data_IF_152308905908
#
_entry.id   IF_152308905908
#
_cell.length_a   1.000
_cell.length_b   1.000
_cell.length_c   1.000
_cell.angle_alpha   90.00
_cell.angle_beta   90.00
_cell.angle_gamma   90.00
#
_symmetry.space_group_name_H-M   'P 1'
#
loop_
_entity.id
_entity.type
_entity.pdbx_description
1 polymer ?
#
# COMPACT_ATOMS: atom_id res chain seq x y z
N UNK A 1 54.88 -58.84 -2.91
CA UNK A 1 53.94 -58.04 -2.10
C UNK A 1 52.56 -57.76 -2.55
N UNK A 2 51.37 -58.53 -2.89
CA UNK A 2 50.66 -59.51 -2.76
C UNK A 2 49.36 -59.15 -3.39
N UNK A 3 49.22 -60.04 -4.38
CA UNK A 3 48.45 -61.20 -4.06
C UNK A 3 46.78 -60.56 -4.42
N UNK A 4 46.18 -60.50 -5.22
CA UNK A 4 45.14 -61.43 -6.22
C UNK A 4 44.10 -62.23 -5.18
N UNK A 5 43.04 -61.76 -5.86
CA UNK A 5 41.85 -62.62 -6.04
C UNK A 5 40.35 -61.49 -6.52
N UNK A 6 39.55 -61.26 -7.47
CA UNK A 6 38.84 -62.47 -8.16
C UNK A 6 37.64 -63.04 -8.01
N UNK A 7 36.07 -63.18 -8.27
CA UNK A 7 35.48 -63.93 -8.61
C UNK A 7 34.27 -62.72 -9.05
N UNK A 8 33.67 -63.25 -10.20
CA UNK A 8 32.46 -64.26 -11.29
C UNK A 8 31.33 -63.84 -11.04
N UNK A 9 30.28 -63.72 -10.94
CA UNK A 9 29.74 -64.46 -12.87
C UNK A 9 28.74 -64.25 -13.38
N UNK A 10 28.13 -64.06 -14.26
CA UNK A 10 26.62 -63.69 -14.39
C UNK A 10 25.60 -64.95 -15.14
N UNK A 11 25.02 -65.36 -15.86
CA UNK A 11 23.21 -65.26 -15.49
C UNK A 11 22.24 -66.04 -15.82
N UNK A 12 21.02 -65.70 -16.13
CA UNK A 12 19.85 -66.40 -16.74
C UNK A 12 19.22 -67.06 -15.90
N UNK A 13 18.14 -67.69 -16.09
CA UNK A 13 17.00 -67.74 -16.90
C UNK A 13 15.68 -67.90 -16.68
N UNK A 14 14.94 -67.67 -17.60
CA UNK A 14 13.25 -67.76 -17.92
C UNK A 14 13.42 -69.20 -17.46
N UNK A 15 11.69 -69.30 -16.72
CA UNK A 15 10.17 -70.16 -17.97
C UNK A 15 8.96 -69.81 -16.90
N UNK A 16 8.18 -69.47 -17.34
CA UNK A 16 7.14 -69.58 -18.22
C UNK A 16 6.03 -70.31 -17.80
N UNK A 17 4.76 -69.70 -17.51
CA UNK A 17 3.96 -70.52 -18.03
C UNK A 17 2.55 -71.50 -17.30
N UNK A 18 1.40 -70.46 -17.04
CA UNK A 18 0.01 -71.50 -17.09
C UNK A 18 -0.99 -70.74 -16.18
N UNK A 19 -1.88 -69.44 -16.89
CA UNK A 19 -3.32 -69.58 -17.80
C UNK A 19 -4.51 -71.01 -16.74
N UNK A 20 -5.30 -70.08 -16.32
CA UNK A 20 -6.94 -70.36 -15.81
C UNK A 20 -7.42 -69.49 -15.53
N UNK A 21 -8.81 -69.32 -16.58
CA UNK A 21 -9.83 -68.96 -16.63
C UNK A 21 -10.66 -69.00 -15.58
N UNK A 22 -11.55 -67.53 -14.71
CA UNK A 22 -12.82 -67.81 -13.83
C UNK A 22 -13.42 -66.67 -14.24
N UNK A 23 -14.42 -66.99 -14.95
CA UNK A 23 -15.46 -65.67 -15.03
C UNK A 23 -16.70 -65.71 -14.16
N UNK A 24 -17.37 -64.83 -14.03
CA UNK A 24 -18.41 -64.19 -13.21
C UNK A 24 -18.63 -64.08 -11.98
N UNK A 25 -18.83 -62.18 -12.20
CA UNK A 25 -18.91 -61.75 -11.02
C UNK A 25 -20.29 -60.97 -11.42
N UNK A 26 -21.56 -61.16 -10.97
CA UNK A 26 -23.13 -60.75 -11.24
C UNK A 26 -22.51 -58.87 -11.18
N UNK A 27 -22.81 -58.00 -12.20
CA UNK A 27 -23.31 -56.91 -11.56
C UNK A 27 -24.59 -56.74 -11.99
N UNK A 28 -25.10 -56.38 -11.02
CA UNK A 28 -26.23 -56.28 -10.83
C UNK A 28 -27.28 -54.80 -11.56
N UNK A 29 -28.49 -54.56 -12.20
CA UNK A 29 -28.90 -53.90 -12.85
C UNK A 29 -29.68 -53.07 -12.08
N UNK A 30 -29.51 -52.89 -10.47
CA UNK A 30 -30.02 -52.13 -9.40
C UNK A 30 -29.45 -50.84 -9.33
N UNK A 31 -28.12 -50.98 -9.60
CA UNK A 31 -26.96 -49.97 -9.42
C UNK A 31 -27.42 -48.78 -10.05
N UNK A 32 -27.49 -49.30 -11.79
CA UNK A 32 -27.67 -47.74 -12.39
C UNK A 32 -29.19 -47.15 -12.63
N UNK A 33 -30.24 -47.57 -12.25
CA UNK A 33 -30.86 -46.71 -12.06
C UNK A 33 -31.54 -46.00 -10.52
N UNK A 34 -30.24 -46.22 -9.84
CA UNK A 34 -30.72 -45.15 -8.64
C UNK A 34 -29.73 -43.92 -9.01
N UNK A 35 -28.61 -44.03 -9.78
CA UNK A 35 -27.65 -43.04 -10.49
C UNK A 35 -28.66 -42.14 -11.34
N UNK A 36 -29.83 -42.39 -12.33
CA UNK A 36 -29.76 -41.63 -13.06
C UNK A 36 -31.37 -40.82 -12.11
N UNK A 37 -31.86 -41.41 -10.83
CA UNK A 37 -32.69 -40.56 -10.55
C UNK A 37 -32.20 -39.44 -9.65
N UNK A 38 -30.89 -39.54 -8.75
CA UNK A 38 -30.13 -38.26 -7.97
C UNK A 38 -29.73 -37.35 -8.97
N UNK A 39 -29.27 -37.74 -10.50
CA UNK A 39 -28.94 -36.35 -11.29
C UNK A 39 -30.29 -35.60 -11.76
N UNK A 40 -31.39 -36.00 -12.07
CA UNK A 40 -32.54 -35.25 -12.03
C UNK A 40 -33.18 -34.51 -11.29
N UNK A 41 -32.96 -34.57 -9.87
CA UNK A 41 -33.13 -33.48 -8.90
C UNK A 41 -32.68 -32.93 -8.76
N UNK A 42 -31.50 -32.53 -9.26
CA UNK A 42 -30.39 -31.73 -9.05
C UNK A 42 -30.34 -30.43 -10.49
N UNK A 43 -31.25 -31.00 -11.29
CA UNK A 43 -31.41 -29.82 -12.10
C UNK A 43 -32.81 -29.12 -12.14
N UNK A 44 -33.46 -29.70 -11.34
CA UNK A 44 -34.82 -28.74 -11.20
C UNK A 44 -34.58 -27.72 -10.25
N UNK A 45 -33.56 -28.05 -9.06
CA UNK A 45 -34.09 -26.93 -8.22
C UNK A 45 -33.18 -25.47 -8.50
N UNK A 46 -32.78 -25.29 -9.92
CA UNK A 46 -31.80 -24.18 -10.39
C UNK A 46 -32.66 -23.27 -11.64
N UNK A 47 -34.36 -23.93 -11.41
CA UNK A 47 -34.85 -22.62 -12.34
C UNK A 47 -35.89 -21.64 -11.86
N UNK A 48 -35.75 -21.27 -10.32
CA UNK A 48 -37.04 -20.84 -9.70
C UNK A 48 -36.05 -19.40 -8.82
N UNK A 49 -35.62 -18.49 -9.43
CA UNK A 49 -35.05 -17.31 -8.80
C UNK A 49 -35.70 -16.22 -10.23
N UNK A 50 -36.26 -16.07 -10.84
CA UNK A 50 -36.71 -15.27 -11.97
C UNK A 50 -37.87 -14.33 -11.43
N UNK A 51 -37.56 -13.48 -10.68
CA UNK A 51 -38.29 -12.47 -10.52
C UNK A 51 -38.86 -11.40 -11.51
N UNK A 52 -40.09 -10.61 -12.01
CA UNK A 52 -40.39 -9.79 -12.59
C UNK A 52 -39.31 -8.79 -12.34
N UNK A 53 -38.80 -8.58 -13.63
CA UNK A 53 -37.68 -7.24 -13.57
C UNK A 53 -38.73 -5.79 -14.12
N UNK A 54 -38.94 -5.16 -12.79
CA UNK A 54 -40.20 -4.17 -13.46
C UNK A 54 -39.25 -3.31 -14.29
N UNK A 55 -39.50 -2.59 -15.47
CA UNK A 55 -38.72 -1.96 -16.52
C UNK A 55 -39.47 -0.80 -15.63
N UNK A 56 -38.03 -0.01 -14.75
CA UNK A 56 -38.28 1.14 -14.57
C UNK A 56 -37.65 1.98 -15.83
N UNK A 57 -38.70 3.18 -16.23
CA UNK A 57 -38.04 3.76 -17.31
C UNK A 57 -36.89 4.62 -17.63
N UNK A 58 -36.19 4.53 -18.91
CA UNK A 58 -35.23 5.19 -19.23
C UNK A 58 -35.46 7.06 -19.22
N UNK A 59 -35.14 7.58 -17.16
CA UNK A 59 -34.36 8.38 -16.93
C UNK A 59 -33.14 8.55 -17.39
N UNK A 60 -32.65 9.67 -18.61
CA UNK A 60 -31.45 9.74 -18.38
C UNK A 60 -30.67 10.37 -17.42
N UNK A 61 -29.65 9.52 -17.10
CA UNK A 61 -28.38 9.98 -15.71
C UNK A 61 -28.50 11.49 -15.94
N UNK A 62 -28.95 12.11 -14.98
CA UNK A 62 -28.22 13.62 -14.92
C UNK A 62 -27.20 13.88 -14.66
N UNK A 63 -26.20 14.57 -15.42
CA UNK A 63 -24.90 13.79 -15.55
C UNK A 63 -24.47 14.09 -14.01
N UNK A 64 -23.93 13.58 -12.90
CA UNK A 64 -23.00 13.44 -12.00
C UNK A 64 -22.68 14.04 -11.84
N UNK A 65 -22.02 15.10 -11.62
CA UNK A 65 -20.75 15.89 -12.12
C UNK A 65 -19.60 15.51 -12.07
N UNK A 66 -18.85 15.11 -13.04
CA UNK A 66 -17.85 14.21 -13.07
C UNK A 66 -16.56 15.45 -12.37
N UNK A 67 -16.32 15.12 -10.88
CA UNK A 67 -15.28 15.04 -9.93
C UNK A 67 -14.02 15.49 -11.35
N UNK A 68 -13.35 16.88 -11.63
CA UNK A 68 -12.25 17.20 -12.03
C UNK A 68 -11.28 17.20 -11.54
N UNK A 69 -10.46 15.92 -11.65
CA UNK A 69 -8.88 15.93 -10.76
C UNK A 69 -7.97 16.43 -11.71
N UNK A 70 -6.75 17.32 -11.22
CA UNK A 70 -5.48 17.46 -11.59
C UNK A 70 -4.23 16.44 -11.60
N UNK A 71 -3.48 15.41 -12.22
CA UNK A 71 -2.31 14.85 -11.83
C UNK A 71 -1.16 15.59 -11.95
N UNK A 72 -0.63 15.26 -10.50
CA UNK A 72 0.82 16.25 -10.50
C UNK A 72 1.33 15.37 -11.17
N UNK A 73 2.71 16.36 -11.37
CA UNK A 73 4.18 15.54 -12.34
C UNK A 73 4.42 14.10 -10.42
N UNK A 74 4.57 13.18 -11.16
CA UNK A 74 5.17 12.00 -10.72
C UNK A 74 6.10 12.31 -9.83
N UNK A 75 6.03 12.31 -8.29
CA UNK A 75 7.57 12.76 -7.69
C UNK A 75 8.14 11.03 -7.88
N UNK A 76 9.47 11.61 -8.01
CA UNK A 76 10.37 10.46 -7.89
C UNK A 76 11.35 10.12 -6.28
N UNK A 77 11.05 9.33 -5.26
CA UNK A 77 11.45 9.36 -4.39
C UNK A 77 12.22 7.95 -4.70
N UNK A 78 12.28 7.62 -5.40
CA UNK A 78 13.26 5.57 -5.49
C UNK A 78 14.74 6.37 -5.50
N UNK A 79 15.35 7.66 -6.09
CA UNK A 79 16.95 8.73 -6.06
C UNK A 79 17.16 8.05 -7.53
N UNK A 80 17.33 6.80 -8.17
CA UNK A 80 16.86 6.19 -9.39
C UNK A 80 16.25 6.81 -10.56
N UNK A 81 16.49 6.60 -12.02
CA UNK A 81 16.28 7.03 -13.42
C UNK A 81 15.03 6.38 -13.54
N UNK A 82 13.84 6.81 -13.43
CA UNK A 82 12.49 5.69 -13.83
C UNK A 82 12.00 6.38 -14.66
N UNK A 83 10.45 6.01 -15.43
CA UNK A 83 9.96 6.22 -16.63
C UNK A 83 8.85 6.99 -15.86
N UNK A 84 9.16 8.38 -15.75
CA UNK A 84 8.13 9.42 -14.48
C UNK A 84 7.14 9.63 -15.70
N UNK A 85 6.88 9.68 -16.84
CA UNK A 85 6.25 10.33 -18.01
C UNK A 85 5.19 9.41 -17.74
N UNK A 86 5.87 8.16 -18.28
CA UNK A 86 5.08 6.97 -19.01
C UNK A 86 4.09 6.47 -17.67
N UNK A 87 4.54 6.46 -16.51
CA UNK A 87 3.53 5.90 -14.92
C UNK A 87 3.06 7.00 -15.03
N UNK A 88 3.15 8.25 -15.25
CA UNK A 88 1.88 9.55 -15.19
C UNK A 88 0.92 9.40 -16.30
N UNK A 89 1.68 9.18 -17.33
CA UNK A 89 0.31 8.95 -18.21
C UNK A 89 -0.23 8.04 -18.05
N UNK A 90 -0.19 6.90 -17.62
CA UNK A 90 -1.21 5.79 -17.43
C UNK A 90 -1.57 5.89 -16.41
N UNK A 91 -1.76 6.72 -15.09
CA UNK A 91 -2.49 6.92 -14.08
C UNK A 91 -3.39 7.81 -15.16
N UNK A 92 -3.15 8.97 -15.98
CA UNK A 92 -4.15 9.66 -16.66
C UNK A 92 -5.23 8.54 -17.64
N UNK A 93 -4.87 8.03 -18.48
CA UNK A 93 -5.03 7.06 -18.64
C UNK A 93 -6.29 5.98 -17.47
N UNK A 94 -5.51 5.45 -16.63
CA UNK A 94 -6.21 4.39 -15.83
C UNK A 94 -7.72 5.33 -15.21
N UNK A 95 -7.41 6.84 -15.21
CA UNK A 95 -9.14 7.28 -14.39
C UNK A 95 -9.78 7.80 -15.35
N UNK A 96 -8.80 7.95 -16.48
CA UNK A 96 -10.27 8.57 -17.70
C UNK A 96 -10.99 7.33 -17.79
N UNK A 97 -10.27 6.17 -18.03
CA UNK A 97 -11.20 4.77 -18.08
C UNK A 97 -11.86 4.73 -16.61
N UNK A 98 -11.59 5.15 -15.93
CA UNK A 98 -12.25 4.76 -14.33
C UNK A 98 -13.79 5.97 -14.14
N UNK A 99 -13.45 6.71 -15.26
CA UNK A 99 -15.09 7.77 -15.26
C UNK A 99 -14.56 9.08 -14.99
N UNK A 100 -13.54 9.66 -14.13
CA UNK A 100 -13.43 10.82 -14.11
C UNK A 100 -12.99 12.13 -15.17
N UNK A 101 -13.27 12.64 -14.72
CA UNK A 101 -12.74 14.42 -15.65
C UNK A 101 -10.99 14.46 -14.96
N UNK A 102 -10.18 14.42 -16.16
CA UNK A 102 -8.94 14.91 -15.51
C UNK A 102 -8.62 16.13 -16.57
N UNK A 103 -7.58 16.79 -15.92
CA UNK A 103 -7.54 18.18 -16.53
C UNK A 103 -6.18 17.65 -17.63
N UNK A 104 -5.94 18.42 -18.79
CA UNK A 104 -5.05 18.85 -19.92
C UNK A 104 -3.67 18.86 -18.86
N UNK A 105 -2.63 18.45 -19.86
CA UNK A 105 -1.57 18.66 -19.37
C UNK A 105 -1.01 20.16 -19.65
N UNK A 106 -1.53 20.70 -20.60
CA UNK A 106 -1.12 21.86 -20.92
C UNK A 106 -2.09 23.38 -20.25
N UNK A 107 -3.24 22.70 -19.52
CA UNK A 107 -3.55 23.36 -18.69
C UNK A 107 -3.11 23.19 -17.48
N UNK A 108 -2.70 22.12 -16.81
CA UNK A 108 -1.56 22.26 -15.65
C UNK A 108 -0.27 22.89 -15.95
N UNK A 109 -0.24 22.61 -16.47
CA UNK A 109 1.10 23.50 -16.70
C UNK A 109 1.56 24.69 -16.66
N UNK A 110 0.09 25.57 -17.38
CA UNK A 110 -0.03 26.48 -17.43
C UNK A 110 -0.19 27.64 -15.84
N UNK A 111 -1.12 26.75 -14.85
CA UNK A 111 -1.45 26.98 -13.71
C UNK A 111 -0.42 26.74 -12.80
N UNK A 112 0.60 25.84 -13.10
CA UNK A 112 1.70 25.42 -12.27
C UNK A 112 2.76 26.70 -12.59
N UNK A 113 3.15 26.95 -13.92
CA UNK A 113 3.79 28.39 -14.48
C UNK A 113 3.45 29.29 -13.50
N UNK A 114 2.30 29.99 -13.95
CA UNK A 114 1.81 31.21 -13.46
C UNK A 114 2.09 31.72 -11.74
N UNK A 115 1.39 30.10 -11.52
CA UNK A 115 1.72 30.26 -9.52
C UNK A 115 3.04 29.71 -9.08
N UNK A 116 4.25 29.57 -9.89
CA UNK A 116 5.46 28.88 -10.13
C UNK A 116 5.40 28.38 -9.09
N UNK A 117 5.25 27.27 -9.28
CA UNK A 117 4.61 25.93 -8.49
C UNK A 117 6.16 24.96 -8.84
N UNK A 118 7.07 24.94 -7.72
CA UNK A 118 8.30 24.41 -7.92
C UNK A 118 7.98 23.28 -7.04
N UNK A 119 7.30 22.60 -6.30
CA UNK A 119 7.47 21.04 -4.96
C UNK A 119 5.97 20.44 -5.31
N UNK A 120 5.97 19.45 -6.06
CA UNK A 120 4.89 18.36 -6.44
C UNK A 120 4.35 17.54 -5.33
N UNK A 121 4.88 17.46 -4.58
CA UNK A 121 5.05 16.76 -3.38
C UNK A 121 3.69 16.57 -2.17
N UNK A 122 3.57 18.00 -2.54
CA UNK A 122 2.37 18.56 -1.43
C UNK A 122 1.77 19.60 -1.87
N UNK A 123 0.65 19.94 -1.78
CA UNK A 123 -0.14 20.91 -2.02
C UNK A 123 -0.28 22.24 -1.02
N UNK A 124 0.26 23.39 -0.85
CA UNK A 124 -0.13 24.88 0.18
C UNK A 124 -1.38 25.34 -0.36
N UNK A 125 -1.83 26.27 0.26
CA UNK A 125 -2.90 26.58 -0.24
C UNK A 125 -3.71 27.53 -1.40
N UNK A 126 -1.95 28.19 -1.82
CA UNK A 126 -2.18 29.09 -2.95
C UNK A 126 -2.62 28.03 -4.04
N UNK A 127 -1.56 27.06 -4.33
CA UNK A 127 -1.89 26.68 -5.08
C UNK A 127 -2.94 25.69 -5.25
N UNK A 128 -3.43 25.16 -4.53
CA UNK A 128 -5.12 24.49 -4.09
C UNK A 128 -5.80 25.27 -4.65
N UNK A 129 -5.81 26.65 -4.43
CA UNK A 129 -6.81 27.68 -4.71
C UNK A 129 -6.92 27.86 -5.94
N UNK A 130 -5.76 28.34 -6.34
CA UNK A 130 -5.03 28.39 -7.94
C UNK A 130 -6.07 27.63 -8.89
N UNK A 131 -5.32 26.10 -8.44
CA UNK A 131 -6.47 25.16 -9.15
C UNK A 131 -7.64 24.99 -9.36
N UNK A 132 -8.74 25.21 -7.95
CA UNK A 132 -9.87 25.66 -7.61
C UNK A 132 -10.72 26.21 -8.57
N UNK A 133 -10.21 28.06 -8.42
CA UNK A 133 -10.48 29.08 -9.73
C UNK A 133 -10.32 28.87 -10.58
N UNK A 134 -8.72 28.87 -11.32
CA UNK A 134 -8.23 29.01 -12.75
C UNK A 134 -9.06 27.68 -13.55
N UNK A 135 -8.88 26.45 -13.08
CA UNK A 135 -9.26 25.26 -13.77
C UNK A 135 -10.41 24.55 -13.51
N UNK A 136 -11.49 24.83 -12.42
CA UNK A 136 -12.51 23.98 -11.79
C UNK A 136 -12.47 22.38 -11.48
N UNK A 137 -10.62 22.42 -11.03
CA UNK A 137 -10.43 21.04 -10.23
C UNK A 137 -11.18 21.23 -8.86
N UNK A 138 -11.24 19.73 -8.26
CA UNK A 138 -12.22 19.81 -7.10
C UNK A 138 -11.09 18.81 -6.50
N UNK A 139 -9.99 18.13 -7.32
CA UNK A 139 -9.00 17.17 -6.43
C UNK A 139 -7.71 17.18 -6.79
N UNK A 140 -6.34 16.81 -6.42
CA UNK A 140 -5.43 16.79 -6.98
C UNK A 140 -5.04 15.63 -6.47
N UNK A 141 -4.42 14.80 -7.49
CA UNK A 141 -3.74 13.83 -7.53
C UNK A 141 -2.04 13.78 -7.45
N UNK A 142 -1.72 13.29 -6.33
CA UNK A 142 0.13 13.46 -6.09
C UNK A 142 0.47 12.04 -6.13
N UNK A 143 0.84 11.23 -7.70
CA UNK A 143 1.44 9.79 -7.61
C UNK A 143 3.16 10.14 -6.98
N UNK A 144 4.00 9.28 -6.03
CA UNK A 144 4.93 9.05 -5.47
C UNK A 144 5.37 8.01 -6.07
N UNK A 145 6.94 7.69 -6.70
CA UNK A 145 7.16 6.63 -6.66
C UNK A 145 8.66 6.32 -6.00
N UNK A 146 8.50 5.33 -5.08
CA UNK A 146 8.91 5.08 -3.95
C UNK A 146 10.38 3.87 -4.43
N UNK A 147 10.33 2.93 -5.11
CA UNK A 147 11.18 2.10 -5.75
C UNK A 147 10.96 1.28 -7.27
N UNK A 148 11.78 1.73 -7.93
CA UNK A 148 11.94 1.27 -9.26
C UNK A 148 13.35 0.41 -9.49
N UNK A 149 13.53 -0.85 -9.48
CA UNK A 149 14.55 -1.73 -9.85
C UNK A 149 14.41 -2.65 -11.05
N UNK A 150 14.76 -2.38 -12.12
CA UNK A 150 14.59 -3.34 -13.27
C UNK A 150 15.58 -4.98 -12.69
N UNK A 151 16.66 -4.44 -12.42
CA UNK A 151 17.33 -5.75 -11.77
C UNK A 151 16.09 -6.92 -11.32
N UNK A 152 16.61 -8.60 -11.89
CA UNK A 152 15.73 -9.29 -11.71
C UNK A 152 15.91 -9.98 -10.02
N UNK A 153 14.68 -9.98 -9.59
CA UNK A 153 13.59 -10.06 -9.46
C UNK A 153 13.05 -8.71 -9.97
N UNK A 154 12.39 -8.04 -10.62
CA UNK A 154 12.49 -6.76 -10.72
C UNK A 154 11.33 -6.07 -9.56
N UNK A 155 11.46 -4.78 -9.15
CA UNK A 155 10.49 -4.34 -8.11
C UNK A 155 10.17 -2.99 -8.32
N UNK A 156 8.98 -2.69 -8.00
CA UNK A 156 7.84 -1.29 -7.75
C UNK A 156 7.60 -0.84 -6.57
N UNK A 157 7.91 -0.10 -6.39
CA UNK A 157 6.72 0.05 -5.13
C UNK A 157 6.48 1.75 -5.47
N UNK A 158 5.13 2.11 -4.83
CA UNK A 158 4.54 3.54 -4.99
C UNK A 158 3.18 3.97 -4.17
N UNK A 159 2.87 4.90 -4.21
CA UNK A 159 1.91 5.70 -3.04
C UNK A 159 1.44 6.50 -4.18
N UNK A 160 0.12 6.45 -4.07
CA UNK A 160 -0.53 7.92 -4.85
C UNK A 160 -1.63 8.79 -3.61
N UNK A 161 -1.76 9.69 -3.76
CA UNK A 161 -2.10 10.67 -2.38
C UNK A 161 -3.39 11.94 -3.31
N UNK A 162 -4.39 11.68 -2.94
CA UNK A 162 -5.67 12.73 -3.43
C UNK A 162 -6.10 13.93 -2.71
N UNK A 163 -6.43 14.96 -3.03
CA UNK A 163 -6.23 16.37 -1.82
C UNK A 163 -6.66 16.90 -2.47
N UNK A 164 -7.85 17.45 -1.92
CA UNK A 164 -9.14 18.55 -2.31
C UNK A 164 -8.68 20.05 -2.51
N UNK A 165 -9.40 20.37 -3.31
CA UNK A 165 -8.69 21.96 -3.81
C UNK A 165 -9.78 22.69 -2.86
N UNK A 166 -9.21 24.12 -2.96
CA UNK A 166 -9.90 25.06 -2.30
C UNK A 166 -9.33 25.73 -0.75
N UNK A 167 -10.25 26.43 0.18
CA UNK A 167 -9.69 27.05 0.90
C UNK A 167 -8.71 26.13 2.48
N UNK A 168 -9.18 25.12 2.13
CA UNK A 168 -8.84 23.89 3.22
C UNK A 168 -8.39 22.61 2.12
N UNK A 169 -7.17 22.53 1.94
CA UNK A 169 -6.86 21.59 1.44
C UNK A 169 -6.49 20.26 2.30
N UNK A 170 -7.14 18.90 2.15
CA UNK A 170 -7.21 18.18 2.96
C UNK A 170 -6.81 16.62 1.87
N UNK A 171 -6.31 15.84 2.98
CA UNK A 171 -6.25 14.65 2.27
C UNK A 171 -7.13 13.72 2.45
N UNK A 172 -7.69 13.28 1.07
CA UNK A 172 -9.00 12.80 0.85
C UNK A 172 -8.52 11.14 0.71
N UNK A 173 -7.94 10.71 0.23
CA UNK A 173 -7.05 9.34 0.22
C UNK A 173 -6.55 9.46 0.21
N UNK A 174 -5.52 8.34 0.34
CA UNK A 174 -4.03 7.84 0.09
C UNK A 174 -3.94 6.37 -0.10
N UNK A 175 -3.15 5.62 -0.34
CA UNK A 175 -2.73 4.47 -0.88
C UNK A 175 -1.54 3.82 -1.36
N UNK A 176 -0.90 3.20 -0.96
CA UNK A 176 0.28 2.23 -1.73
C UNK A 176 0.36 1.01 -1.80
N UNK A 177 1.74 0.60 -2.79
CA UNK A 177 1.91 -0.71 -3.04
C UNK A 177 3.19 -0.96 -2.83
N UNK A 178 3.91 -2.54 -2.87
CA UNK A 178 5.04 -2.41 -3.27
C UNK A 178 5.07 -4.05 -3.86
N UNK A 179 5.49 -4.17 -4.92
CA UNK A 179 5.38 -5.58 -5.63
C UNK A 179 7.07 -5.61 -6.13
N UNK A 180 6.97 -7.08 -5.80
CA UNK A 180 8.29 -7.65 -6.21
C UNK A 180 7.76 -8.94 -8.17
N UNK A 181 8.77 -8.99 -8.46
CA UNK A 181 8.62 -9.84 -9.66
C UNK A 181 8.67 -11.45 -9.27
N UNK A 182 8.81 -11.56 -7.95
CA UNK A 182 8.79 -12.69 -7.20
C UNK A 182 7.85 -12.88 -6.40
N UNK A 183 6.88 -12.01 -6.16
CA UNK A 183 6.20 -12.02 -4.59
C UNK A 183 5.19 -13.30 -5.13
N UNK A 184 4.61 -13.91 -6.07
CA UNK A 184 3.84 -15.06 -6.57
C UNK A 184 4.40 -16.08 -7.28
N UNK A 185 5.58 -16.42 -7.89
CA UNK A 185 5.91 -17.56 -8.53
C UNK A 185 5.00 -18.72 -8.73
N UNK A 186 4.35 -19.05 -8.32
CA UNK A 186 3.32 -20.08 -8.98
C UNK A 186 4.14 -21.20 -8.61
N UNK A 187 3.60 -22.26 -9.28
CA UNK A 187 3.85 -23.69 -9.79
C UNK A 187 5.02 -23.41 -10.73
N UNK A 188 6.33 -24.13 -10.71
CA UNK A 188 7.34 -23.67 -11.48
C UNK A 188 7.69 -22.82 -12.46
N UNK A 189 6.99 -21.63 -10.99
CA UNK A 189 7.91 -20.29 -11.63
C UNK A 189 7.01 -19.58 -12.62
N UNK A 190 5.85 -20.02 -13.10
CA UNK A 190 5.13 -19.69 -13.93
C UNK A 190 4.29 -17.99 -13.80
N UNK A 191 4.36 -17.80 -12.62
CA UNK A 191 3.95 -16.68 -11.90
C UNK A 191 5.32 -15.49 -11.55
N UNK A 192 6.35 -15.81 -12.39
CA UNK A 192 7.38 -14.89 -12.22
C UNK A 192 6.74 -13.54 -12.74
N UNK A 193 7.22 -12.65 -12.93
CA UNK A 193 7.12 -10.79 -13.43
C UNK A 193 9.04 -10.51 -13.55
N UNK A 194 9.67 -10.85 -14.97
CA UNK A 194 10.62 -10.39 -15.80
C UNK A 194 10.76 -8.93 -15.90
N UNK A 195 9.77 -8.49 -16.53
CA UNK A 195 9.26 -6.90 -16.83
C UNK A 195 9.04 -6.20 -15.64
N UNK A 196 9.39 -4.95 -15.43
CA UNK A 196 8.89 -3.97 -14.54
C UNK A 196 8.00 -3.04 -15.04
N UNK A 197 7.53 -2.93 -16.39
CA UNK A 197 6.54 -2.73 -16.98
C UNK A 197 4.84 -3.00 -16.90
N UNK A 198 5.06 -4.34 -15.90
CA UNK A 198 4.12 -5.13 -15.40
C UNK A 198 3.56 -4.60 -13.88
N UNK A 199 4.89 -4.73 -14.12
CA UNK A 199 4.56 -4.47 -12.21
C UNK A 199 4.01 -2.86 -12.04
N UNK A 200 4.84 -2.14 -12.53
CA UNK A 200 4.15 -0.57 -12.80
C UNK A 200 2.29 -0.35 -13.31
N UNK A 201 2.40 -1.06 -14.29
CA UNK A 201 0.94 -1.19 -14.58
C UNK A 201 -0.07 -1.88 -13.36
N UNK A 202 0.62 -2.96 -13.01
CA UNK A 202 -0.37 -3.73 -11.48
C UNK A 202 -0.59 -2.81 -10.57
N UNK A 203 0.61 -2.27 -10.17
CA UNK A 203 0.84 -0.88 -9.31
C UNK A 203 -0.55 0.12 -9.24
N UNK A 204 -0.56 0.63 -10.82
CA UNK A 204 -1.12 1.98 -10.89
C UNK A 204 -3.13 1.10 -11.19
N UNK A 205 -3.11 -0.07 -11.46
CA UNK A 205 -4.52 -0.73 -11.68
C UNK A 205 -4.80 -0.79 -10.13
N UNK A 206 -4.19 -1.05 -9.45
CA UNK A 206 -4.12 -1.21 -7.89
C UNK A 206 -4.74 -0.09 -6.94
N UNK A 207 -3.79 0.85 -7.58
CA UNK A 207 -3.94 2.21 -6.55
C UNK A 207 -5.39 2.85 -7.30
N UNK A 208 -5.61 2.87 -8.72
CA UNK A 208 -6.70 3.48 -9.20
C UNK A 208 -7.74 2.47 -8.61
N UNK A 209 -7.90 1.35 -8.57
CA UNK A 209 -9.42 0.45 -8.73
C UNK A 209 -9.64 1.05 -6.93
N UNK A 210 -8.30 1.02 -5.81
CA UNK A 210 -8.63 1.45 -4.86
C UNK A 210 -8.84 2.78 -4.65
N UNK A 211 -8.84 3.94 -5.39
CA UNK A 211 -9.28 5.07 -5.46
C UNK A 211 -10.77 5.00 -5.96
N UNK A 212 -11.04 3.99 -6.71
CA UNK A 212 -12.71 4.40 -7.04
C UNK A 212 -13.60 3.54 -6.01
N UNK A 213 -12.71 2.37 -5.08
CA UNK A 213 -13.42 1.32 -4.35
C UNK A 213 -13.75 2.18 -2.97
N UNK A 214 -12.82 2.86 -2.62
CA UNK A 214 -13.09 3.78 -1.52
C UNK A 214 -13.89 5.55 -1.53
N UNK A 215 -13.74 5.60 -2.80
CA UNK A 215 -14.81 6.82 -3.25
C UNK A 215 -14.05 8.11 -2.74
N UNK A 216 -14.50 9.12 -3.01
CA UNK A 216 -13.94 10.56 -2.52
C UNK A 216 -14.43 11.16 -1.29
N UNK A 217 -13.78 10.56 -0.01
CA UNK A 217 -13.64 10.77 1.63
C UNK A 217 -14.45 9.74 2.30
N UNK A 218 -14.98 8.50 1.62
CA UNK A 218 -15.05 7.45 2.32
C UNK A 218 -14.36 7.02 3.04
N UNK A 219 -13.86 7.24 4.38
CA UNK A 219 -13.04 6.05 5.09
C UNK A 219 -13.74 4.55 5.21
N UNK A 220 -13.40 3.83 4.53
CA UNK A 220 -13.22 2.16 4.60
C UNK A 220 -12.41 1.94 6.20
N UNK A 221 -12.55 1.54 6.96
CA UNK A 221 -12.38 1.05 8.04
C UNK A 221 -12.67 -0.45 7.58
N UNK A 222 -11.35 -1.05 6.88
CA UNK A 222 -11.34 -2.48 6.05
C UNK A 222 -11.31 -3.14 7.71
N UNK A 223 -11.87 -4.20 7.77
CA UNK A 223 -11.47 -4.86 8.89
C UNK A 223 -10.29 -6.25 9.19
N UNK A 224 -8.83 -4.73 9.34
CA UNK A 224 -7.76 -5.76 8.73
C UNK A 224 -7.49 -6.50 10.11
N UNK A 225 -7.62 -7.98 9.57
CA UNK A 225 -6.84 -9.39 10.29
C UNK A 225 -5.52 -8.28 10.94
N UNK A 226 -5.76 -8.53 12.08
CA UNK A 226 -4.56 -7.71 12.93
C UNK A 226 -3.25 -8.22 12.70
N UNK A 227 -2.30 -6.65 12.69
CA UNK A 227 -0.41 -7.49 11.48
C UNK A 227 -0.30 -8.62 12.42
N UNK A 228 0.27 -9.34 11.86
CA UNK A 228 1.59 -10.54 11.63
C UNK A 228 2.42 -9.83 13.00
N UNK A 229 2.54 -10.83 14.16
CA UNK A 229 3.22 -10.57 14.91
C UNK A 229 4.53 -9.87 15.01
N UNK A 230 5.47 -10.67 13.61
CA UNK A 230 6.55 -9.98 13.86
C UNK A 230 6.60 -8.41 13.43
N UNK A 231 5.93 -7.91 12.47
CA UNK A 231 5.66 -6.63 12.42
C UNK A 231 5.14 -5.76 13.72
N UNK A 232 4.69 -6.25 15.16
CA UNK A 232 4.45 -5.55 16.26
C UNK A 232 5.67 -4.97 16.39
N UNK A 233 5.48 -3.44 17.03
CA UNK A 233 6.67 -2.53 17.58
C UNK A 233 7.26 -3.06 18.62
N UNK A 234 8.50 -2.90 18.45
CA UNK A 234 9.34 -3.41 19.67
C UNK A 234 9.70 -2.57 20.83
N UNK A 235 9.26 -1.46 20.77
CA UNK A 235 9.41 -0.63 21.69
C UNK A 235 8.22 0.31 21.84
N UNK A 236 6.81 0.57 22.93
CA UNK A 236 6.02 0.94 22.67
C UNK A 236 6.14 1.97 23.62
N UNK A 237 5.54 2.97 24.05
CA UNK A 237 5.25 4.31 25.10
C UNK A 237 3.70 4.60 24.51
N UNK A 238 2.88 4.79 25.65
CA UNK A 238 1.56 5.65 25.33
C UNK A 238 0.84 6.07 26.19
N UNK A 239 0.64 7.60 26.51
CA UNK A 239 0.24 8.37 27.08
C UNK A 239 -1.46 8.01 27.31
N UNK A 240 -2.39 7.78 28.61
CA UNK A 240 -3.77 7.92 28.66
C UNK A 240 -4.25 8.99 28.27
N UNK A 241 -3.73 10.09 28.38
CA UNK A 241 -3.52 11.12 27.50
C UNK A 241 -4.27 11.12 25.95
N UNK A 242 -3.91 10.48 25.11
CA UNK A 242 -4.77 9.60 23.86
C UNK A 242 -5.47 8.84 23.66
N UNK A 243 -6.83 9.88 24.01
CA UNK A 243 -8.04 9.25 23.92
C UNK A 243 -8.30 8.67 22.98
N UNK A 244 -8.67 7.34 22.46
CA UNK A 244 -9.21 7.00 21.38
C UNK A 244 -10.37 7.49 20.95
N UNK A 245 -11.68 8.07 21.74
CA UNK A 245 -12.98 8.30 21.83
C UNK A 245 -12.58 10.26 21.46
N UNK A 246 -11.53 10.40 21.22
CA UNK A 246 -11.43 11.96 20.84
C UNK A 246 -10.74 12.05 19.55
N UNK A 247 -11.32 13.03 18.66
CA UNK A 247 -11.03 13.79 17.45
C UNK A 247 -9.40 14.30 18.02
N UNK A 248 -8.58 13.98 16.75
CA UNK A 248 -7.41 14.99 16.83
C UNK A 248 -6.26 15.24 15.43
N UNK A 249 -6.21 16.89 14.94
CA UNK A 249 -5.96 17.22 13.94
C UNK A 249 -4.23 16.48 14.00
N UNK A 250 -3.71 16.45 13.37
CA UNK A 250 -2.48 15.53 13.03
C UNK A 250 -1.74 16.12 12.16
N UNK A 251 -0.62 16.86 12.47
CA UNK A 251 0.23 17.91 11.33
C UNK A 251 1.68 16.58 11.20
N UNK A 252 1.99 15.82 10.21
CA UNK A 252 2.79 15.22 9.75
C UNK A 252 3.98 16.21 9.12
N UNK A 253 5.15 16.12 10.43
CA UNK A 253 6.44 16.87 10.26
C UNK A 253 7.11 15.98 9.20
N UNK A 254 8.36 16.05 8.69
CA UNK A 254 9.25 15.42 8.18
C UNK A 254 10.11 14.30 9.00
N UNK A 255 10.35 13.55 8.46
CA UNK A 255 11.30 12.75 9.41
C UNK A 255 12.84 12.61 9.14
N UNK A 256 13.39 12.77 10.31
CA UNK A 256 14.70 12.67 10.47
C UNK A 256 15.58 11.36 9.70
N UNK A 257 16.36 11.38 8.65
CA UNK A 257 16.63 10.59 8.04
C UNK A 257 18.08 10.61 8.41
N UNK A 258 18.55 9.10 8.80
CA UNK A 258 19.85 8.64 9.07
C UNK A 258 20.23 7.69 8.21
N UNK A 259 19.53 7.32 7.06
CA UNK A 259 19.71 6.27 6.07
C UNK A 259 21.25 7.22 5.03
N UNK A 260 21.20 5.99 3.95
CA UNK A 260 21.57 6.30 2.68
C UNK A 260 20.51 6.75 2.08
N UNK A 261 19.93 6.18 2.17
CA UNK A 261 18.34 6.42 1.27
C UNK A 261 17.93 7.98 1.31
N UNK A 262 18.04 8.88 0.74
CA UNK A 262 17.87 10.24 0.35
C UNK A 262 16.61 10.54 0.65
N UNK A 263 15.51 9.61 0.72
CA UNK A 263 13.63 10.24 0.85
C UNK A 263 13.03 9.35 2.01
N UNK A 264 13.85 8.44 2.74
CA UNK A 264 13.51 7.24 3.65
C UNK A 264 12.49 8.04 4.83
N UNK A 265 12.79 9.52 5.05
CA UNK A 265 11.80 10.03 5.90
C UNK A 265 10.76 10.09 5.03
N UNK A 266 11.05 10.98 3.84
CA UNK A 266 9.17 10.59 2.92
C UNK A 266 8.36 10.08 3.11
N UNK A 267 9.32 8.74 2.98
CA UNK A 267 8.51 7.39 2.58
C UNK A 267 7.61 6.83 3.89
N UNK A 268 8.69 6.89 4.63
CA UNK A 268 7.84 6.36 5.76
C UNK A 268 7.22 7.45 6.94
N UNK A 269 6.61 8.55 6.79
CA UNK A 269 5.84 9.79 6.52
C UNK A 269 5.00 9.41 5.80
N UNK A 270 4.73 8.91 4.95
CA UNK A 270 3.94 9.10 3.69
C UNK A 270 3.14 7.26 4.19
N UNK A 271 4.12 6.24 4.60
CA UNK A 271 3.11 5.22 5.28
C UNK A 271 2.40 5.88 6.80
N UNK A 272 2.82 6.40 7.49
CA UNK A 272 2.02 6.86 8.57
C UNK A 272 1.24 7.82 7.96
N UNK A 273 1.18 8.79 6.92
CA UNK A 273 -0.11 9.62 6.61
C UNK A 273 -1.39 8.42 6.47
N UNK A 274 -0.96 7.36 5.40
CA UNK A 274 -1.65 6.44 4.93
C UNK A 274 -2.39 5.60 6.17
N UNK A 275 -2.04 5.29 7.17
CA UNK A 275 -1.80 4.60 8.42
C UNK A 275 -2.84 5.60 9.57
N UNK A 276 -3.12 6.67 9.48
CA UNK A 276 -3.70 7.76 10.03
C UNK A 276 -4.81 7.90 9.46
N UNK A 277 -4.66 7.75 7.86
CA UNK A 277 -6.27 8.03 7.38
C UNK A 277 -7.14 6.96 7.67
N UNK A 278 -6.81 5.54 7.96
CA UNK A 278 -7.40 4.52 8.11
C UNK A 278 -8.03 4.72 9.68
N UNK A 279 -7.66 5.60 10.30
CA UNK A 279 -8.53 5.57 11.81
C UNK A 279 -9.78 7.27 11.89
N UNK A 280 -10.82 6.82 12.34
CA UNK A 280 -12.04 7.66 12.43
C UNK A 280 -12.03 9.39 12.84
N UNK A 281 -10.23 8.88 13.71
CA UNK A 281 -10.18 9.90 15.19
C UNK A 281 -9.22 10.60 14.91
N UNK A 282 -8.26 10.57 14.04
CA UNK A 282 -7.72 11.34 13.13
C UNK A 282 -8.41 11.66 12.15
N UNK A 283 -7.62 13.44 11.90
CA UNK A 283 -7.37 14.29 11.08
C UNK A 283 -6.20 14.50 10.38
N UNK A 284 -5.53 13.99 9.03
CA UNK A 284 -4.30 14.63 8.86
C UNK A 284 -4.16 16.18 8.10
N UNK A 285 -3.15 17.33 9.06
CA UNK A 285 -3.02 17.81 7.89
C UNK A 285 -2.22 17.50 6.40
N UNK A 286 -2.53 18.15 5.59
CA UNK A 286 -1.93 18.20 4.38
C UNK A 286 -0.44 18.42 4.32
N UNK A 287 0.71 17.51 4.45
CA UNK A 287 1.97 17.87 4.43
C UNK A 287 2.83 19.16 3.74
N UNK A 288 1.70 19.44 2.47
CA UNK A 288 2.75 20.92 1.62
C UNK A 288 1.93 22.16 2.53
N UNK A 289 1.53 22.39 3.76
CA UNK A 289 1.10 22.80 4.81
C UNK A 289 1.99 22.97 5.36
N UNK A 290 1.89 22.05 6.49
CA UNK A 290 3.14 21.59 7.05
C UNK A 290 4.63 22.61 6.91
N UNK A 291 4.80 21.82 4.81
CA UNK A 291 6.29 22.67 5.03
C UNK A 291 6.57 23.97 4.53
N UNK A 292 5.01 24.45 3.80
CA UNK A 292 5.11 25.65 3.61
C UNK A 292 5.68 26.63 4.98
N UNK A 293 5.03 26.26 6.24
CA UNK A 293 5.15 27.12 7.52
C UNK A 293 6.11 26.82 8.23
N UNK A 294 6.80 25.48 8.16
CA UNK A 294 8.25 25.12 7.91
C UNK A 294 9.39 26.03 7.56
N UNK A 295 8.99 26.35 6.09
CA UNK A 295 9.87 27.37 4.85
C UNK A 295 9.53 28.62 5.68
N UNK A 296 8.25 29.20 6.10
CA UNK A 296 8.46 30.55 6.64
C UNK A 296 8.54 31.08 7.42
N UNK A 297 8.74 29.83 8.29
CA UNK A 297 9.59 30.43 10.36
C UNK A 297 11.14 29.95 9.40
N UNK A 298 11.25 29.53 8.40
CA UNK A 298 12.64 29.59 8.07
C UNK A 298 13.59 28.06 9.08
N UNK A 299 12.44 27.27 9.51
CA UNK A 299 12.89 25.74 10.40
C UNK A 299 13.64 24.93 9.87
N UNK A 300 15.02 24.51 10.26
CA UNK A 300 15.71 23.44 9.52
C UNK A 300 15.99 22.33 10.60
N UNK A 301 15.79 21.24 10.08
CA UNK A 301 15.94 20.37 10.77
C UNK A 301 17.08 19.27 10.90
N UNK A 302 17.70 20.03 11.00
CA UNK A 302 18.93 19.27 11.27
C UNK A 302 19.54 17.97 12.03
N UNK A 303 18.34 17.69 13.15
CA UNK A 303 18.35 16.70 14.19
C UNK A 303 17.15 16.59 14.83
N UNK A 304 16.26 16.55 13.82
CA UNK A 304 14.97 16.32 14.12
C UNK A 304 14.18 17.52 14.57
N UNK A 305 12.60 17.76 14.95
CA UNK A 305 12.05 18.95 15.39
C UNK A 305 12.54 19.00 16.91
N UNK A 306 12.86 20.11 17.50
CA UNK A 306 12.71 20.58 19.26
C UNK A 306 11.37 21.16 19.29
N UNK A 307 11.74 20.87 20.48
CA UNK A 307 10.27 21.39 21.35
C UNK A 307 9.58 22.76 21.01
N UNK A 308 10.39 23.85 21.07
CA UNK A 308 10.16 25.73 20.67
C UNK A 308 9.87 25.21 19.22
N UNK A 309 10.04 24.55 18.06
CA UNK A 309 9.73 24.33 16.48
C UNK A 309 8.55 23.71 16.51
N UNK A 310 8.28 22.53 17.24
CA UNK A 310 7.00 21.73 17.61
C UNK A 310 5.94 22.25 17.96
N UNK A 311 6.21 23.60 18.81
CA UNK A 311 4.75 24.39 18.95
C UNK A 311 4.53 25.30 17.63
N UNK A 312 5.76 25.64 17.29
CA UNK A 312 5.51 26.98 16.31
C UNK A 312 4.58 26.18 15.16
N UNK A 313 5.05 24.73 14.73
CA UNK A 313 3.91 24.12 13.83
C UNK A 313 2.88 24.21 14.08
N UNK A 314 2.66 23.53 15.47
CA UNK A 314 1.46 23.43 16.02
C UNK A 314 0.37 23.84 16.34
N UNK A 315 0.90 25.87 16.56
CA UNK A 315 0.39 26.59 15.92
C UNK A 315 -0.06 27.50 15.05
N UNK A 316 0.83 27.38 14.06
CA UNK A 316 0.80 27.77 12.71
C UNK A 316 -0.28 26.88 11.53
N UNK A 317 -0.68 25.90 11.52
CA UNK A 317 -1.47 25.01 11.38
C UNK A 317 -2.36 24.15 12.22
N UNK A 318 -2.99 24.94 13.16
CA UNK A 318 -4.25 24.18 13.70
C UNK A 318 -3.86 22.58 14.12
N UNK A 319 -2.88 22.40 14.47
CA UNK A 319 -3.03 21.05 14.80
C UNK A 319 -2.79 21.07 16.42
N UNK A 320 -3.88 19.43 16.61
CA UNK A 320 -3.85 18.79 18.22
C UNK A 320 -2.17 18.09 18.65
N UNK A 321 -2.02 17.69 17.31
CA UNK A 321 -0.69 16.31 17.31
C UNK A 321 0.19 17.00 16.45
N UNK A 322 1.58 16.49 16.92
CA UNK A 322 2.56 16.68 15.64
C UNK A 322 2.87 15.46 15.93
N UNK A 323 2.80 14.30 14.57
CA UNK A 323 3.70 13.31 14.42
C UNK A 323 5.41 13.45 13.94
N UNK A 324 6.34 12.92 14.94
CA UNK A 324 7.76 13.11 13.76
C UNK A 324 8.40 11.57 13.80
N UNK A 325 9.40 11.60 13.80
CA UNK A 325 10.09 10.43 14.00
C UNK A 325 11.91 10.13 13.38
N UNK A 326 12.33 9.35 13.48
CA UNK A 326 13.51 9.28 12.89
C UNK A 326 13.94 8.03 11.80
N UNK A 327 14.20 7.69 10.49
CA UNK A 327 14.30 6.04 10.15
C UNK A 327 16.00 6.03 10.15
N UNK A 328 15.89 5.04 10.29
CA UNK A 328 17.36 4.19 11.09
C UNK A 328 18.38 3.23 9.90
N UNK A 329 17.24 2.94 9.32
CA UNK A 329 17.16 1.95 7.78
C UNK A 329 16.50 1.99 7.00
N UNK A 330 16.20 1.99 5.46
CA UNK A 330 15.54 2.06 4.70
C UNK A 330 15.79 1.23 3.37
N UNK A 331 16.21 0.07 3.56
CA UNK A 331 16.65 -1.12 2.14
C UNK A 331 15.71 -1.89 1.47
N UNK A 332 16.12 -1.78 0.18
CA UNK A 332 15.60 -2.72 -0.58
C UNK A 332 17.04 -3.03 -0.88
N UNK A 333 16.96 -4.78 -1.32
CA UNK A 333 17.99 -5.55 -2.09
C UNK A 333 17.71 -5.57 -3.48
N UNK A 334 18.77 -5.24 -4.30
CA UNK A 334 18.90 -5.88 -5.99
C UNK A 334 19.01 -7.43 -5.97
N UNK A 335 18.77 -7.73 -6.30
CA UNK A 335 18.95 -8.96 -7.17
C UNK A 335 18.02 -9.96 -6.63
N UNK A 336 18.53 -11.76 -6.43
CA UNK A 336 17.26 -12.31 -5.80
C UNK A 336 17.64 -12.92 -4.35
N UNK A 337 19.25 -12.44 -4.00
CA UNK A 337 19.42 -13.23 -2.55
C UNK A 337 19.56 -12.06 -1.65
N UNK A 338 18.49 -11.16 -1.44
CA UNK A 338 18.50 -10.04 -0.51
C UNK A 338 17.85 -10.04 0.46
N UNK A 339 17.94 -8.94 1.31
CA UNK A 339 16.57 -8.73 2.23
C UNK A 339 16.36 -7.70 2.43
N UNK A 340 14.64 -7.35 2.36
CA UNK A 340 14.41 -6.03 2.78
C UNK A 340 14.89 -5.48 3.99
N UNK A 341 15.04 -4.39 4.72
CA UNK A 341 15.42 -3.82 5.87
C UNK A 341 14.58 -2.61 6.20
N UNK A 342 14.07 -2.47 7.34
CA UNK A 342 12.86 -1.14 7.60
C UNK A 342 13.07 -1.00 9.35
N UNK A 343 13.71 -0.06 9.73
CA UNK A 343 14.19 0.16 10.78
C UNK A 343 13.82 2.02 11.42
N UNK A 344 12.81 2.15 11.69
CA UNK A 344 12.28 3.36 12.38
C UNK A 344 11.57 3.68 14.09
N UNK A 345 11.52 4.68 13.73
CA UNK A 345 11.00 5.79 15.41
C UNK A 345 9.59 6.61 15.17
N UNK A 346 9.15 6.35 15.74
CA UNK A 346 8.12 7.78 15.81
C UNK A 346 7.31 7.92 17.04
N UNK A 347 7.39 9.68 17.03
CA UNK A 347 6.89 10.21 18.46
C UNK A 347 5.56 11.04 17.97
N UNK A 348 4.32 11.15 18.70
CA UNK A 348 3.34 11.47 18.94
C UNK A 348 3.67 13.17 20.29
N UNK A 349 3.76 14.45 19.79
CA UNK A 349 3.49 15.61 20.63
C UNK A 349 2.32 15.89 21.14
N UNK A 350 1.74 16.36 21.67
CA UNK A 350 0.24 17.45 22.27
C UNK A 350 0.68 18.47 22.19
N UNK A 351 -0.12 19.57 21.41
CA UNK A 351 0.23 20.70 21.69
C UNK A 351 -0.06 21.55 22.83
N UNK A 352 -1.20 20.87 23.74
CA UNK A 352 -1.73 21.13 25.22
C UNK A 352 -0.75 21.39 26.60
N UNK A 353 -0.33 19.71 26.52
CA UNK A 353 0.78 19.21 27.88
C UNK A 353 2.48 19.48 26.98
N UNK A 354 2.33 19.70 25.84
CA UNK A 354 3.74 19.59 24.76
C UNK A 354 4.83 18.35 25.51
N UNK A 355 4.03 17.46 25.79
CA UNK A 355 4.11 15.99 25.94
C UNK A 355 4.44 15.23 24.99
N UNK A 356 5.31 14.21 24.93
CA UNK A 356 5.50 12.63 24.00
C UNK A 356 3.95 12.56 24.33
N UNK A 357 2.95 11.85 23.72
CA UNK A 357 1.90 11.26 24.14
C UNK A 357 1.71 9.88 23.93
N UNK A 358 2.71 9.63 22.93
CA UNK A 358 2.62 8.14 21.82
C UNK A 358 4.50 8.01 21.62
N UNK A 359 5.07 7.30 21.85
CA UNK A 359 6.05 7.20 20.80
C UNK A 359 6.21 5.48 20.58
N UNK A 360 7.12 4.67 19.86
CA UNK A 360 7.31 3.36 19.08
C UNK A 360 8.72 3.60 18.33
N UNK A 361 9.42 2.49 18.33
CA UNK A 361 10.43 1.83 17.99
C UNK A 361 10.20 0.32 17.14
N UNK A 362 10.31 0.38 15.76
CA UNK A 362 9.95 -0.66 14.98
C UNK A 362 11.29 -0.60 13.99
N UNK A 363 11.90 -2.65 14.09
CA UNK A 363 12.48 -2.81 13.04
C UNK A 363 12.03 -4.29 12.86
N UNK A 364 12.19 -4.90 11.16
CA UNK A 364 12.18 -5.77 10.40
C UNK A 364 13.03 -6.05 9.10
N UNK A 365 13.25 -7.55 9.41
CA UNK A 365 13.69 -7.86 8.24
C UNK A 365 12.65 -8.58 7.34
N UNK A 366 12.81 -8.71 5.88
CA UNK A 366 12.49 -9.66 4.60
C UNK A 366 12.50 -10.85 5.10
N UNK A 367 13.00 -11.58 5.44
CA UNK A 367 13.59 -12.77 6.32
C UNK A 367 12.80 -12.88 7.89
N UNK A 368 12.36 -12.28 8.51
CA UNK A 368 12.18 -12.73 9.72
C UNK A 368 10.22 -13.07 9.65
N UNK A 369 10.63 -14.58 10.25
CA UNK A 369 9.55 -15.17 10.35
C UNK A 369 9.39 -15.89 9.32
N UNK A 370 10.00 -16.12 8.24
CA UNK A 370 9.95 -17.12 7.25
C UNK A 370 10.03 -18.69 7.61
N UNK A 371 9.31 -19.36 6.92
CA UNK A 371 9.24 -20.97 7.05
C UNK A 371 9.94 -21.36 6.16
N UNK A 372 9.26 -22.89 5.39
CA UNK A 372 10.05 -23.85 4.70
C UNK A 372 9.46 -22.92 3.47
N UNK A 373 9.87 -22.94 1.94
CA UNK A 373 9.68 -22.62 0.77
C UNK A 373 9.31 -20.85 0.75
N UNK A 374 10.03 -20.08 1.47
CA UNK A 374 9.93 -19.11 1.51
C UNK A 374 8.77 -18.11 2.08
N UNK A 375 8.05 -18.58 2.96
CA UNK A 375 6.10 -18.76 3.01
C UNK A 375 6.94 -17.75 3.87
N UNK A 376 5.25 -16.47 3.66
CA UNK A 376 5.71 -15.30 4.60
C UNK A 376 6.96 -14.40 4.20
N UNK A 377 7.88 -14.67 3.26
CA UNK A 377 9.10 -13.67 3.12
C UNK A 377 8.26 -12.36 2.83
N UNK A 378 9.33 -11.19 2.76
CA UNK A 378 8.43 -10.14 2.43
C UNK A 378 9.76 -9.51 1.13
N UNK A 379 9.41 -8.92 0.25
CA UNK A 379 10.44 -8.80 -0.34
C UNK A 379 10.43 -7.43 -0.83
N UNK A 380 10.00 -6.78 -0.08
CA UNK A 380 10.09 -4.69 -0.41
C UNK A 380 10.33 -4.22 0.74
N UNK A 381 10.77 -3.10 1.02
CA UNK A 381 10.46 -2.49 1.95
C UNK A 381 9.16 -1.95 2.51
N UNK A 382 9.00 -1.36 1.37
CA UNK A 382 7.59 -0.75 1.01
C UNK A 382 6.57 -1.51 2.25
N UNK A 383 6.22 -3.51 1.57
CA UNK A 383 5.54 -3.93 1.95
C UNK A 383 5.52 -3.97 3.46
N UNK A 384 7.18 -3.93 4.01
CA UNK A 384 7.19 -3.90 5.56
C UNK A 384 6.76 -3.20 6.37
N UNK A 385 7.37 -1.70 5.83
CA UNK A 385 7.25 -0.33 6.60
C UNK A 385 5.65 -0.51 6.47
N UNK A 386 4.46 -1.12 5.70
CA UNK A 386 3.19 -0.61 5.38
C UNK A 386 2.29 -1.30 6.78
N UNK A 387 2.90 -2.37 6.72
CA UNK A 387 2.69 -3.99 7.65
C UNK A 387 3.01 -3.20 9.30
N UNK A 388 4.42 -2.49 9.16
CA UNK A 388 4.56 -1.49 10.81
C UNK A 388 4.00 -0.71 10.97
N UNK A 389 3.75 0.08 9.80
CA UNK A 389 2.95 1.30 10.29
C UNK A 389 1.26 1.14 11.15
N UNK A 390 1.12 0.12 10.10
CA UNK A 390 -0.26 -0.62 10.05
C UNK A 390 -0.26 -1.18 11.92
N UNK A 391 0.48 -1.98 12.34
CA UNK A 391 0.58 -2.41 14.01
C UNK A 391 1.16 -1.09 14.90
N UNK A 392 2.00 -0.19 14.33
CA UNK A 392 1.87 0.87 14.97
C UNK A 392 0.58 1.52 15.19
N UNK A 393 -0.31 1.57 14.54
CA UNK A 393 -1.80 2.29 14.47
C UNK A 393 -2.89 1.55 15.37
N UNK A 394 -2.75 0.21 15.17
CA UNK A 394 -3.59 -1.07 15.96
C UNK A 394 -2.98 -0.88 17.51
N UNK A 395 -1.61 -0.94 17.77
CA UNK A 395 -1.72 -0.77 19.09
C UNK A 395 -1.23 1.00 19.89
N UNK A 396 -1.50 1.87 19.07
CA UNK A 396 -2.09 3.74 19.72
C UNK A 396 -3.27 3.17 20.07
N UNK A 397 -4.09 2.89 19.15
CA UNK A 397 -5.68 2.93 19.71
C UNK A 397 -6.14 1.54 20.77
N UNK A 398 -5.43 0.83 20.90
CA UNK A 398 -5.00 -0.33 21.89
C UNK A 398 -5.43 0.50 23.02
N UNK A 399 -6.80 0.45 23.99
CA UNK A 399 -7.09 1.24 24.90
C UNK A 399 -5.78 0.00 26.12
N UNK A 400 -5.56 0.82 27.32
CA UNK A 400 -4.47 0.03 28.26
C UNK A 400 -5.72 -1.30 28.58
N UNK A 401 -5.56 -2.18 28.35
CA UNK A 401 -5.63 -3.64 28.42
C UNK A 401 -4.27 -4.36 29.74
N UNK A 402 -3.34 -3.72 29.82
CA UNK A 402 -1.77 -3.85 30.43
C UNK A 402 -1.76 -2.95 32.00
N UNK A 403 -2.60 -3.15 32.30
CA UNK A 403 -2.35 -3.15 33.79
C UNK A 403 -3.33 -3.72 34.51
N UNK A 404 -3.72 -5.04 34.43
CA UNK A 404 -3.24 -6.11 35.78
C UNK A 404 -2.96 -7.09 36.13
#
# INVERSE_FOLDING_TARGET
MGTVHAVSGSPGARHSVADSRGAHERWSVRGAVRALAMTLCACLLLSACAGPQERAGTAAPVAAERVRIAVFPLENLSGSGAPSREIRELFLARLQAAGFSVLDDDSLDRVMTRHRVRYTAGVDRDVALALKRDAAVEAILIPSLELFDETYPPKVAMFSRLISTGDSPAVMWIDGLGLAGDDAPGILGLGLVEDPSILVARAVDALVGSLVAEGFGARTHRADKGEPRKFRPKLVYRSDVLAPEKKYSVAVAPFFNKTDRKYAGEIIALHMIRNLMTFQNFEVVEPGIVRQELLRFRIIMTDGVSLPETETILGAVDADLVLNGEVLDYRDYRGPDGVAKVDFSVLFIERRTRQVVYSSYSQNQGDDGVLLFDWGRVNTAHAMASHMARAIGQKMLQAGQQAR
#
